data_IF_648129042254
#
_entry.id   IF_648129042254
#
_cell.length_a   1.000
_cell.length_b   1.000
_cell.length_c   1.000
_cell.angle_alpha   90.00
_cell.angle_beta   90.00
_cell.angle_gamma   90.00
#
_symmetry.space_group_name_H-M   'P 1'
#
loop_
_entity.id
_entity.type
_entity.pdbx_description
1 polymer ?
#
# COMPACT_ATOMS: atom_id res chain seq x y z
N UNK A 1 12.46 4.23 -10.25
CA UNK A 1 12.19 3.82 -9.01
C UNK A 1 12.36 2.35 -8.74
N UNK A 2 13.49 2.16 -7.53
CA UNK A 2 13.51 0.72 -6.83
C UNK A 2 13.22 0.53 -6.06
N UNK A 3 12.08 -1.30 -5.88
CA UNK A 3 11.40 -1.64 -4.95
C UNK A 3 12.41 -2.51 -4.02
N UNK A 4 12.91 -2.53 -2.80
CA UNK A 4 13.39 -3.28 -1.90
C UNK A 4 12.68 -4.16 -1.59
N UNK A 5 13.16 -5.87 -1.61
CA UNK A 5 12.41 -6.89 -1.08
C UNK A 5 12.70 -7.70 -0.48
N UNK A 6 13.21 -7.38 0.67
CA UNK A 6 13.96 -8.45 2.02
C UNK A 6 12.88 -9.89 2.34
N UNK A 7 12.98 -10.81 1.72
CA UNK A 7 12.76 -12.32 2.55
C UNK A 7 13.43 -13.22 3.12
N UNK A 8 12.66 -13.12 4.20
CA UNK A 8 13.43 -14.68 5.31
C UNK A 8 12.28 -15.74 5.09
N UNK A 9 11.85 -15.85 4.71
CA UNK A 9 10.81 -17.57 4.53
C UNK A 9 11.03 -18.41 5.45
N UNK A 10 12.47 -19.09 5.79
CA UNK A 10 12.39 -19.68 6.99
C UNK A 10 12.23 -19.06 8.04
N UNK A 11 11.83 -17.51 8.88
CA UNK A 11 11.56 -16.98 9.83
C UNK A 11 9.89 -16.51 9.46
N UNK A 12 9.21 -16.52 8.38
CA UNK A 12 7.96 -16.10 7.98
C UNK A 12 8.60 -14.33 7.68
N UNK A 13 9.21 -14.29 7.38
CA UNK A 13 9.14 -12.64 7.51
C UNK A 13 9.36 -12.08 6.08
N UNK A 14 9.25 -10.98 5.38
CA UNK A 14 9.46 -9.78 4.74
C UNK A 14 9.19 -8.85 4.68
N UNK A 15 10.00 -7.94 4.16
CA UNK A 15 10.44 -6.10 4.29
C UNK A 15 10.15 -6.01 2.99
N UNK A 16 9.66 -4.31 3.05
CA UNK A 16 9.45 -4.10 1.51
C UNK A 16 9.90 -2.55 2.10
N UNK A 17 10.34 -1.79 0.66
CA UNK A 17 10.83 -0.33 0.82
C UNK A 17 10.96 -0.29 -0.93
N UNK A 18 10.01 0.91 -1.00
CA UNK A 18 10.29 1.75 -2.01
C UNK A 18 9.61 3.46 -2.31
N UNK A 19 9.38 3.60 -3.53
CA UNK A 19 8.77 5.15 -3.49
C UNK A 19 7.88 4.99 -4.32
N UNK A 20 6.64 6.17 -4.71
CA UNK A 20 5.67 5.80 -5.10
C UNK A 20 6.57 7.99 -5.48
N UNK A 21 5.28 7.29 -7.23
CA UNK A 21 5.80 9.04 -7.96
C UNK A 21 3.47 8.88 -7.83
N UNK A 22 3.49 9.68 -6.95
CA UNK A 22 1.77 9.98 -7.28
C UNK A 22 1.62 11.42 -8.03
N UNK A 23 0.54 11.70 -8.73
CA UNK A 23 0.52 12.81 -10.14
C UNK A 23 -1.05 12.83 -9.31
N UNK A 24 -1.51 13.81 -9.18
CA UNK A 24 -2.94 14.55 -8.83
C UNK A 24 -4.01 14.43 -10.06
N UNK A 25 -4.32 13.64 -9.96
CA UNK A 25 -5.60 13.41 -11.64
C UNK A 25 -6.66 13.86 -11.40
N UNK A 26 -7.06 14.03 -9.82
CA UNK A 26 -8.57 14.30 -9.67
C UNK A 26 -9.34 15.79 -10.48
N UNK A 27 -8.40 16.30 -10.97
CA UNK A 27 -9.16 17.65 -11.73
C UNK A 27 -9.48 19.25 -10.58
N UNK A 28 -8.65 18.82 -9.17
CA UNK A 28 -9.11 19.83 -8.32
C UNK A 28 -7.91 19.78 -7.05
N UNK A 29 -7.55 20.81 -6.58
CA UNK A 29 -6.51 20.27 -5.47
C UNK A 29 -6.92 19.53 -4.74
N UNK A 30 -5.67 18.71 -4.21
CA UNK A 30 -5.87 17.47 -2.99
C UNK A 30 -5.09 18.08 -2.10
N UNK A 31 -5.98 18.39 -0.96
CA UNK A 31 -5.63 18.96 0.77
C UNK A 31 -4.86 17.55 1.51
N UNK A 32 -5.51 15.61 1.39
CA UNK A 32 -5.22 15.55 2.10
C UNK A 32 -5.17 13.56 1.28
N UNK A 33 -4.08 13.41 1.94
CA UNK A 33 -3.61 11.99 1.17
C UNK A 33 -4.02 10.34 2.39
N UNK A 34 -4.52 9.94 1.84
CA UNK A 34 -5.22 9.09 2.45
C UNK A 34 -4.55 7.17 2.62
N UNK A 35 -3.72 6.67 3.07
CA UNK A 35 -3.22 5.74 2.96
C UNK A 35 -4.16 4.36 3.36
N UNK A 36 -4.55 3.50 2.82
CA UNK A 36 -4.28 2.19 3.30
C UNK A 36 -3.81 1.03 2.93
N UNK A 37 -3.68 0.17 4.14
CA UNK A 37 -2.81 -1.45 4.09
C UNK A 37 -4.09 -2.21 3.43
N UNK A 38 -4.70 -3.15 2.69
CA UNK A 38 -5.62 -4.40 2.59
C UNK A 38 -5.49 -5.36 2.93
N UNK A 39 -4.61 -5.65 3.57
CA UNK A 39 -4.53 -7.02 4.23
C UNK A 39 -4.26 -6.28 5.29
N UNK A 40 -4.92 -7.47 6.44
CA UNK A 40 -4.07 -7.56 7.95
C UNK A 40 -2.79 -8.08 8.25
N UNK A 41 -2.32 -8.58 7.41
CA UNK A 41 -0.68 -9.26 7.42
C UNK A 41 -0.04 -8.23 7.80
N UNK A 42 0.18 -7.40 6.31
CA UNK A 42 1.57 -6.45 6.54
C UNK A 42 0.99 -5.29 7.46
N UNK A 43 2.04 -4.36 7.71
CA UNK A 43 2.03 -3.74 8.61
C UNK A 43 2.84 -2.25 8.28
N UNK A 44 2.40 -1.24 8.34
CA UNK A 44 3.49 -0.08 7.80
C UNK A 44 4.06 -0.18 8.72
N UNK A 45 5.77 0.41 8.49
CA UNK A 45 6.59 0.72 9.69
C UNK A 45 6.99 2.24 9.62
N UNK A 46 7.04 2.89 8.11
CA UNK A 46 7.29 4.04 8.19
C UNK A 46 6.44 4.49 6.75
N UNK A 47 6.17 5.69 6.80
CA UNK A 47 5.14 6.28 5.54
C UNK A 47 6.31 8.43 5.59
N UNK A 48 6.96 8.78 4.11
CA UNK A 48 7.61 9.63 4.43
C UNK A 48 6.81 10.08 2.89
N UNK A 49 5.55 11.73 3.54
CA UNK A 49 5.36 12.54 2.48
C UNK A 49 5.72 13.19 2.69
N UNK A 50 6.14 14.31 1.68
CA UNK A 50 6.80 15.79 1.73
C UNK A 50 5.29 16.49 2.64
N UNK A 51 6.17 17.42 3.38
CA UNK A 51 5.35 18.45 3.72
C UNK A 51 4.00 18.03 3.78
N UNK A 52 3.66 17.15 5.29
CA UNK A 52 2.46 16.67 5.19
C UNK A 52 2.22 16.07 6.97
N UNK A 53 1.09 16.03 7.44
CA UNK A 53 1.21 15.98 9.00
C UNK A 53 0.07 14.95 9.15
N UNK A 54 0.49 13.70 10.03
CA UNK A 54 -0.49 13.22 10.01
C UNK A 54 -1.92 13.55 11.17
N UNK A 55 -3.30 13.12 10.36
CA UNK A 55 -4.34 13.75 11.30
C UNK A 55 -5.45 12.69 11.58
N UNK A 56 -4.99 11.77 11.18
CA UNK A 56 -6.05 10.49 11.49
C UNK A 56 -4.98 9.18 11.54
N UNK A 57 -5.02 8.59 12.69
CA UNK A 57 -4.30 7.27 12.91
C UNK A 57 -5.46 6.20 13.40
N UNK A 58 -5.81 5.56 12.51
CA UNK A 58 -6.39 3.89 12.64
C UNK A 58 -5.99 3.14 11.49
N UNK A 59 -4.19 2.95 11.68
CA UNK A 59 -3.75 1.97 11.20
C UNK A 59 -3.64 0.64 12.07
N UNK A 60 -3.65 0.45 13.44
CA UNK A 60 -3.95 -0.90 14.26
C UNK A 60 -5.30 -1.34 13.78
N UNK A 61 -6.53 -0.72 14.09
CA UNK A 61 -7.81 -1.10 13.52
C UNK A 61 -8.33 -1.28 12.12
N UNK A 62 -8.01 -0.56 11.05
CA UNK A 62 -8.49 -0.29 10.02
C UNK A 62 -7.23 -0.66 9.08
N UNK A 63 -5.85 -0.54 9.39
CA UNK A 63 -4.72 -0.35 8.94
C UNK A 63 -4.74 1.22 7.82
N UNK A 64 -5.43 2.10 8.44
CA UNK A 64 -5.87 3.48 7.38
C UNK A 64 -4.95 4.47 8.27
N UNK A 65 -4.74 5.60 7.76
CA UNK A 65 -4.35 6.83 8.32
C UNK A 65 -4.65 7.78 7.18
N UNK A 66 -4.64 9.61 7.68
CA UNK A 66 -4.58 10.45 7.23
C UNK A 66 -4.21 11.42 7.11
N UNK A 67 -3.25 11.77 6.11
CA UNK A 67 -2.46 12.97 6.02
C UNK A 67 -2.68 14.43 5.68
N UNK A 68 -2.89 15.49 5.98
CA UNK A 68 -2.99 16.68 5.55
C UNK A 68 -1.76 16.82 4.99
N UNK A 69 -1.88 17.67 3.47
CA UNK A 69 -0.54 18.41 3.12
C UNK A 69 -0.51 19.51 3.16
N UNK A 70 0.60 20.19 3.57
CA UNK A 70 0.68 21.87 3.87
C UNK A 70 0.45 22.39 2.50
N UNK A 71 0.72 22.28 1.79
CA UNK A 71 0.05 22.52 0.79
C UNK A 71 -0.84 21.77 -0.30
N UNK A 72 -1.69 22.34 -1.36
CA UNK A 72 -2.36 21.73 -1.58
C UNK A 72 -1.73 20.91 -3.13
N UNK A 73 -2.02 19.69 -3.46
CA UNK A 73 -1.15 19.48 -4.50
C UNK A 73 -2.06 19.50 -5.74
N UNK A 74 -1.87 20.14 -6.30
CA UNK A 74 -2.55 20.91 -7.59
C UNK A 74 -2.70 19.59 -9.05
N UNK A 75 -3.93 19.88 -9.60
CA UNK A 75 -3.92 19.09 -10.91
C UNK A 75 -2.93 18.98 -11.62
N UNK A 76 -2.62 17.92 -11.86
CA UNK A 76 -1.12 17.80 -12.98
C UNK A 76 0.10 17.61 -11.73
N UNK A 77 0.31 17.52 -10.84
CA UNK A 77 1.34 18.37 -9.77
C UNK A 77 1.87 16.60 -9.97
N UNK A 78 3.08 16.41 -9.19
CA UNK A 78 3.31 14.94 -8.48
C UNK A 78 3.77 15.27 -8.03
N UNK A 79 4.17 14.07 -6.98
CA UNK A 79 5.34 13.90 -5.72
C UNK A 79 5.26 12.74 -5.31
N UNK A 80 6.55 12.69 -4.82
CA UNK A 80 7.87 11.44 -4.96
C UNK A 80 6.84 11.24 -2.85
N UNK A 81 6.59 10.12 -2.55
CA UNK A 81 6.07 9.61 -1.14
C UNK A 81 7.25 8.05 -0.80
N UNK A 82 8.11 7.82 0.22
CA UNK A 82 8.64 6.65 0.45
C UNK A 82 7.58 5.74 1.16
N UNK A 83 7.76 4.68 1.09
CA UNK A 83 6.99 3.43 2.47
C UNK A 83 7.78 2.53 2.56
N UNK A 84 7.94 1.99 3.89
CA UNK A 84 8.66 0.99 4.72
C UNK A 84 7.31 0.00 5.03
N UNK A 85 7.49 -1.35 5.01
CA UNK A 85 6.01 -1.90 5.46
C UNK A 85 7.21 -3.87 6.20
N UNK A 86 6.55 -4.23 6.82
CA UNK A 86 6.79 -5.72 6.78
C UNK A 86 5.67 -6.40 6.51
N UNK A 87 5.86 -8.17 6.50
CA UNK A 87 5.45 -9.00 6.76
C UNK A 87 5.49 -9.66 7.85
N UNK A 88 4.98 -9.94 8.50
CA UNK A 88 5.76 -10.75 10.04
C UNK A 88 4.57 -12.08 10.09
N UNK A 89 4.82 -13.51 10.05
CA UNK A 89 3.81 -14.44 10.27
C UNK A 89 4.24 -14.60 11.87
N UNK A 90 2.95 -14.17 12.84
CA UNK A 90 2.47 -13.49 13.87
C UNK A 90 1.77 -15.58 14.56
N UNK A 91 2.73 -15.55 15.49
CA UNK A 91 1.95 -17.06 15.73
C UNK A 91 0.57 -17.36 15.84
N UNK A 92 -0.05 -16.57 16.53
CA UNK A 92 -1.42 -16.87 16.22
C UNK A 92 -2.40 -15.71 16.02
N UNK A 93 -3.15 -15.70 14.73
CA UNK A 93 -3.66 -14.91 14.75
C UNK A 93 -5.55 -15.24 14.51
N UNK A 94 -6.92 -14.67 14.63
CA UNK A 94 -8.02 -14.91 14.74
C UNK A 94 -8.44 -15.15 13.68
N UNK A 95 -8.26 -14.61 12.46
CA UNK A 95 -8.21 -13.99 10.91
C UNK A 95 -7.44 -15.29 10.79
N UNK A 96 -6.88 -16.21 10.84
CA UNK A 96 -6.19 -17.19 10.47
C UNK A 96 -4.66 -17.06 10.07
N UNK A 97 -4.01 -18.24 9.89
CA UNK A 97 -2.66 -18.53 9.66
C UNK A 97 -2.48 -17.41 8.13
N UNK A 98 -1.01 -17.05 7.98
CA UNK A 98 -0.69 -16.41 6.50
C UNK A 98 -0.26 -17.42 5.67
N UNK A 99 -0.99 -17.78 4.57
CA UNK A 99 -0.99 -18.98 3.81
C UNK A 99 0.50 -18.59 2.86
N UNK A 100 0.72 -17.09 2.42
CA UNK A 100 1.35 -16.58 1.68
C UNK A 100 2.47 -16.18 1.50
N UNK A 101 2.72 -16.74 3.20
CA UNK A 101 4.42 -16.53 3.62
C UNK A 101 5.19 -17.87 4.19
N UNK A 102 5.15 -18.75 3.39
CA UNK A 102 5.34 -19.92 4.20
C UNK A 102 6.65 -20.68 3.85
N UNK A 103 7.83 -21.47 4.40
CA UNK A 103 8.88 -22.01 4.40
C UNK A 103 8.50 -22.53 2.72
N UNK A 104 7.82 -23.07 2.54
CA UNK A 104 7.71 -23.69 0.84
C UNK A 104 7.61 -23.40 0.03
N UNK A 105 7.67 -22.15 0.14
CA UNK A 105 7.23 -20.85 -1.17
C UNK A 105 6.46 -19.22 -0.45
N UNK A 106 6.84 -18.22 -0.95
CA UNK A 106 6.47 -16.77 -1.33
C UNK A 106 5.96 -16.42 -2.25
N UNK A 107 4.69 -16.23 -2.26
CA UNK A 107 3.83 -15.94 -3.20
C UNK A 107 3.28 -14.32 -2.71
N UNK A 108 3.50 -13.29 -3.03
CA UNK A 108 2.74 -11.94 -2.74
C UNK A 108 2.57 -11.19 -4.28
N UNK A 109 1.91 -10.29 -3.74
CA UNK A 109 1.01 -9.50 -4.64
C UNK A 109 1.38 -8.13 -3.98
N UNK A 110 1.30 -6.89 -4.70
CA UNK A 110 1.54 -5.73 -4.37
C UNK A 110 0.82 -4.65 -3.42
N UNK A 111 -0.27 -5.66 -3.16
CA UNK A 111 -1.71 -5.04 -2.33
C UNK A 111 -1.37 -5.83 -1.08
N UNK A 112 -0.49 -6.75 -1.06
CA UNK A 112 -0.21 -6.97 -0.10
C UNK A 112 1.08 -6.56 0.93
N UNK A 113 1.46 -6.02 0.03
CA UNK A 113 2.81 -5.56 1.21
C UNK A 113 2.75 -4.22 1.00
N UNK A 114 2.07 -3.29 0.04
CA UNK A 114 2.38 -1.70 -0.77
C UNK A 114 1.28 -1.15 -0.20
N UNK A 115 0.98 0.67 0.56
CA UNK A 115 -0.05 0.73 0.95
C UNK A 115 -0.67 1.22 -0.32
N UNK A 116 -1.97 1.33 -0.20
CA UNK A 116 -3.13 1.87 -1.15
C UNK A 116 -3.19 3.07 -0.93
N UNK A 117 -2.86 4.61 -2.12
CA UNK A 117 -2.43 5.54 -1.86
C UNK A 117 -3.78 6.25 -2.68
N UNK A 118 -4.91 7.43 -1.61
CA UNK A 118 -5.85 8.54 -2.52
C UNK A 118 -7.19 8.31 -2.27
N UNK A 119 -7.59 6.32 -1.99
CA UNK A 119 -8.32 6.21 -1.56
C UNK A 119 -9.40 6.08 -0.80
N UNK A 120 -10.58 7.09 0.35
CA UNK A 120 -11.47 6.79 1.09
C UNK A 120 -12.56 5.97 0.93
N UNK A 121 -13.10 5.27 -0.16
CA UNK A 121 -13.90 4.16 -0.22
C UNK A 121 -13.46 3.16 0.09
N UNK A 122 -12.11 2.88 0.26
CA UNK A 122 -11.42 1.64 1.07
C UNK A 122 -11.90 1.48 2.26
N UNK A 123 -11.69 2.61 2.92
CA UNK A 123 -11.59 2.85 4.12
C UNK A 123 -12.92 2.61 4.61
N UNK A 124 -13.97 3.32 4.00
CA UNK A 124 -15.64 3.62 4.42
C UNK A 124 -15.90 1.67 4.61
N UNK A 125 -15.37 0.82 3.27
CA UNK A 125 -15.76 -0.72 2.71
C UNK A 125 -15.28 -1.21 4.02
N UNK A 126 -13.96 -0.89 4.65
CA UNK A 126 -13.10 -1.65 6.26
C UNK A 126 -13.97 -1.34 7.55
N UNK A 127 -14.51 -0.33 7.23
CA UNK A 127 -15.27 0.61 8.57
C UNK A 127 -16.78 -0.51 8.69
N UNK A 128 -17.18 -0.23 7.60
CA UNK A 128 -18.43 -0.86 7.16
C UNK A 128 -18.22 -2.51 7.48
N UNK A 129 -17.45 -3.25 7.01
CA UNK A 129 -17.50 -4.69 7.70
C UNK A 129 -17.20 -4.95 9.16
N UNK A 130 -16.48 -3.89 9.93
CA UNK A 130 -15.76 -4.28 10.89
C UNK A 130 -17.39 -3.63 11.73
N UNK A 131 -17.82 -2.72 11.96
CA UNK A 131 -19.04 -2.24 12.75
C UNK A 131 -20.10 -2.89 12.28
N UNK A 132 -20.13 -3.90 11.25
CA UNK A 132 -21.48 -4.24 10.45
C UNK A 132 -22.59 -3.30 10.36
N UNK A 133 -22.13 -1.84 10.01
CA UNK A 133 -23.02 -1.50 9.77
C UNK A 133 -22.65 -0.20 8.51
N UNK A 134 -23.59 0.10 7.58
CA UNK A 134 -23.18 0.78 6.22
C UNK A 134 -23.04 2.13 6.43
N UNK A 135 -23.00 2.98 7.60
CA UNK A 135 -22.38 4.50 7.77
C UNK A 135 -20.95 4.45 8.36
N UNK A 136 -20.20 4.94 6.80
CA UNK A 136 -19.18 5.78 7.50
C UNK A 136 -18.77 6.99 8.26
N UNK A 137 -18.32 6.99 8.93
CA UNK A 137 -18.40 8.22 9.98
C UNK A 137 -17.60 9.40 9.46
N UNK A 138 -16.87 9.32 8.35
CA UNK A 138 -16.36 10.18 7.64
C UNK A 138 -17.21 10.53 6.93
N UNK A 139 -17.44 11.80 6.64
CA UNK A 139 -18.31 12.62 5.30
C UNK A 139 -17.65 12.30 4.10
N UNK A 140 -17.60 11.14 3.57
CA UNK A 140 -16.89 10.40 2.45
C UNK A 140 -17.62 11.31 1.55
N UNK A 141 -17.52 12.15 0.91
CA UNK A 141 -18.10 12.55 -0.07
C UNK A 141 -16.81 11.70 -1.52
N UNK A 142 -17.22 10.87 -1.83
CA UNK A 142 -16.36 9.25 -2.46
C UNK A 142 -16.18 10.01 -3.71
N UNK A 143 -14.77 10.93 -4.07
CA UNK A 143 -14.44 11.05 -5.13
C UNK A 143 -13.52 10.44 -5.14
N UNK A 144 -13.22 9.30 -6.29
CA UNK A 144 -11.91 8.76 -7.06
C UNK A 144 -10.61 9.30 -7.61
N UNK A 145 -9.20 9.72 -7.54
CA UNK A 145 -8.52 9.34 -8.27
C UNK A 145 -8.72 8.92 -9.42
N UNK A 146 -8.56 9.16 -10.51
CA UNK A 146 -9.13 8.27 -11.50
C UNK A 146 -7.82 8.07 -13.04
N UNK A 147 -6.99 7.10 -13.36
CA UNK A 147 -6.05 6.59 -14.75
C UNK A 147 -6.69 6.86 -15.64
N UNK A 148 -6.00 6.97 -16.51
CA UNK A 148 -6.38 6.43 -17.95
C UNK A 148 -6.30 5.24 -18.45
N UNK A 149 -6.95 4.85 -18.68
CA UNK A 149 -6.92 3.19 -19.20
C UNK A 149 -6.85 2.93 -20.62
N UNK A 150 -6.23 2.13 -21.36
CA UNK A 150 -6.47 1.12 -22.06
C UNK A 150 -6.70 -0.15 -21.37
N UNK A 151 -8.32 -0.60 -21.09
CA UNK A 151 -8.61 -1.78 -20.91
C UNK A 151 -7.98 -2.69 -19.98
N UNK A 152 -8.04 -2.56 -18.37
CA UNK A 152 -8.39 -3.64 -17.95
C UNK A 152 -8.60 -3.48 -16.36
N UNK A 153 -10.12 -3.90 -15.83
CA UNK A 153 -10.31 -3.56 -14.47
C UNK A 153 -9.74 -4.32 -13.16
N UNK A 154 -8.82 -2.79 -12.34
CA UNK A 154 -8.61 -2.56 -11.08
C UNK A 154 -8.79 -1.19 -11.31
N UNK A 155 -9.46 -0.66 -9.93
CA UNK A 155 -9.27 0.63 -9.91
C UNK A 155 -8.36 0.94 -8.56
N UNK A 156 -7.36 0.93 -8.25
CA UNK A 156 -6.71 2.25 -7.69
C UNK A 156 -5.70 2.76 -8.38
N UNK A 157 -5.70 4.20 -8.03
CA UNK A 157 -5.10 4.81 -9.15
C UNK A 157 -3.94 5.52 -8.90
N UNK A 158 -3.46 4.16 -8.93
CA UNK A 158 -1.53 4.36 -9.01
C UNK A 158 -0.82 3.65 -10.31
N UNK A 159 -0.75 4.68 -11.04
CA UNK A 159 0.23 3.84 -12.14
C UNK A 159 1.83 3.47 -11.63
N UNK A 160 2.14 2.35 -10.88
CA UNK A 160 3.55 2.23 -10.69
C UNK A 160 4.15 2.17 -12.32
N UNK A 161 4.93 3.47 -12.47
CA UNK A 161 5.77 3.32 -13.82
C UNK A 161 6.97 1.85 -13.76
N UNK A 162 7.85 1.99 -14.76
CA UNK A 162 8.50 0.76 -15.10
C UNK A 162 9.53 0.79 -13.55
N UNK A 163 9.57 0.03 -12.66
CA UNK A 163 10.06 -0.21 -11.14
C UNK A 163 11.00 -1.19 -11.41
N UNK A 164 12.11 -0.97 -10.94
CA UNK A 164 13.52 -2.13 -10.61
C UNK A 164 13.21 -2.89 -9.12
N UNK A 165 12.50 -3.70 -9.57
CA UNK A 165 12.80 -4.74 -8.38
C UNK A 165 14.04 -5.35 -7.66
N UNK A 166 14.53 -5.16 -6.31
CA UNK A 166 15.20 -5.79 -5.96
C UNK A 166 15.09 -6.36 -4.91
N UNK A 167 15.00 -8.01 -5.11
CA UNK A 167 15.01 -8.79 -4.25
C UNK A 167 15.72 -9.61 -3.50
N UNK A 168 16.03 -9.44 -2.47
CA UNK A 168 16.67 -10.51 -1.49
C UNK A 168 16.48 -11.84 -1.27
N UNK A 169 16.62 -13.11 -0.89
CA UNK A 169 16.15 -13.98 -0.29
C UNK A 169 17.36 -14.82 0.29
N UNK A 170 17.03 -16.41 0.76
CA UNK A 170 18.08 -17.09 1.35
C UNK A 170 18.36 -17.75 -0.10
N UNK A 171 20.17 -18.13 -0.13
CA UNK A 171 20.43 -18.66 -0.99
C UNK A 171 20.20 -20.21 -1.51
N UNK A 172 19.61 -20.73 -1.00
CA UNK A 172 18.41 -21.79 -1.23
C UNK A 172 17.54 -21.64 -1.91
N UNK A 173 17.03 -20.33 -2.69
CA UNK A 173 15.59 -20.13 -3.08
C UNK A 173 15.72 -19.20 -3.98
N UNK A 174 15.15 -19.38 -5.50
CA UNK A 174 15.55 -18.69 -6.52
C UNK A 174 14.29 -17.75 -6.48
N UNK A 175 14.33 -16.01 -6.30
CA UNK A 175 13.33 -15.16 -6.57
C UNK A 175 13.19 -15.52 -7.93
N UNK A 176 11.36 -15.33 -7.95
CA UNK A 176 10.78 -14.92 -9.19
C UNK A 176 10.11 -13.48 -9.51
N UNK A 177 10.37 -12.78 -10.02
CA UNK A 177 9.31 -11.43 -10.33
C UNK A 177 9.78 -11.03 -11.57
N UNK A 178 7.97 -10.36 -11.95
CA UNK A 178 7.83 -10.02 -13.38
C UNK A 178 8.91 -9.28 -13.56
N UNK A 179 9.25 -9.43 -15.15
CA UNK A 179 10.44 -8.11 -15.63
C UNK A 179 11.53 -8.82 -16.25
N UNK A 180 13.08 -8.34 -16.77
CA UNK A 180 13.99 -8.76 -16.60
C UNK A 180 15.14 -8.95 -15.50
N UNK A 181 15.94 -9.64 -15.51
CA UNK A 181 16.64 -10.13 -14.55
C UNK A 181 17.73 -9.25 -14.73
N UNK A 182 18.65 -8.37 -13.45
CA UNK A 182 19.44 -8.08 -13.91
C UNK A 182 20.60 -8.01 -12.79
N UNK A 183 21.57 -9.08 -13.48
CA UNK A 183 22.69 -9.33 -12.53
C UNK A 183 23.86 -8.36 -12.23
#
# INVERSE_FOLDING_TARGET
>A
MELNVDLFPADGKAYFEGPYQLINDTGAPVNELHVVFQDGYSELVNIDIPSATLTLDEGEDYGYQIFALEQPMLPGEEMTVTFQSERIKKSFRTSGEDSRLVKNGIFLNNSEFAPSLGSTALYCYKIARHEGSMTCRLNCACRSLKTRRPESGITSAMSIGSCLILCTTSADQTPVAPGKVVE
#
